data_IF_581372165130
#
_entry.id   IF_581372165130
#
_cell.length_a   1.000
_cell.length_b   1.000
_cell.length_c   1.000
_cell.angle_alpha   90.00
_cell.angle_beta   90.00
_cell.angle_gamma   90.00
#
_symmetry.space_group_name_H-M   'P 1'
#
loop_
_entity.id
_entity.type
_entity.pdbx_description
1 polymer ?
#
# COMPACT_ATOMS: atom_id res chain seq x y z
N UNK A 1 -16.60 -9.67 8.13
CA UNK A 1 -16.38 -8.31 7.37
C UNK A 1 -14.99 -8.17 7.68
N UNK A 2 -13.89 -8.38 7.09
CA UNK A 2 -12.87 -7.17 6.92
C UNK A 2 -12.85 -5.92 6.35
N UNK A 3 -12.61 -4.89 7.30
CA UNK A 3 -12.60 -3.62 7.28
C UNK A 3 -11.48 -3.15 6.02
N UNK A 4 -12.03 -2.10 5.61
CA UNK A 4 -10.96 -1.54 4.38
C UNK A 4 -9.52 -1.12 5.02
N UNK A 5 -9.17 -0.58 6.31
CA UNK A 5 -8.60 -0.44 7.22
C UNK A 5 -7.11 -2.05 6.99
N UNK A 6 -7.92 -3.10 7.07
CA UNK A 6 -7.71 -4.23 7.44
C UNK A 6 -7.04 -4.99 5.67
N UNK A 7 -7.99 -4.22 4.66
CA UNK A 7 -7.25 -4.49 3.34
C UNK A 7 -6.42 -3.53 2.89
N UNK A 8 -6.53 -3.07 3.18
CA UNK A 8 -4.87 -1.16 3.00
C UNK A 8 -3.81 -1.94 3.42
N UNK A 9 -3.45 -2.76 4.93
CA UNK A 9 -2.63 -3.04 5.87
C UNK A 9 -2.18 -4.82 4.71
N UNK A 10 -3.20 -5.28 4.19
CA UNK A 10 -2.62 -6.80 3.61
C UNK A 10 -2.03 -6.08 2.50
N UNK A 11 -2.34 -5.38 2.09
CA UNK A 11 -1.83 -5.06 0.85
C UNK A 11 -0.57 -4.35 0.32
N UNK A 12 -0.27 -3.18 1.46
CA UNK A 12 0.80 -2.90 1.68
C UNK A 12 1.90 -4.05 1.92
N UNK A 13 1.70 -5.02 3.22
CA UNK A 13 2.24 -6.06 3.41
C UNK A 13 2.73 -7.47 2.06
N UNK A 14 1.61 -7.37 0.83
CA UNK A 14 1.88 -7.81 0.02
C UNK A 14 2.68 -7.55 -1.35
N UNK A 15 3.23 -6.27 -1.38
CA UNK A 15 3.82 -5.05 -1.80
C UNK A 15 5.17 -5.80 -2.06
N UNK A 16 5.62 -6.64 -1.07
CA UNK A 16 7.06 -7.03 -1.45
C UNK A 16 7.31 -8.03 -1.30
N UNK A 17 6.29 -8.94 -0.69
CA UNK A 17 6.48 -10.78 -0.31
C UNK A 17 6.03 -11.47 -1.72
N UNK A 18 5.23 -10.69 -2.86
CA UNK A 18 5.08 -11.36 -3.94
C UNK A 18 5.99 -11.54 -5.10
N UNK A 19 6.69 -12.96 -5.48
CA UNK A 19 7.78 -13.04 -6.47
C UNK A 19 6.89 -12.45 -7.68
N UNK A 20 6.38 -11.93 -7.72
CA UNK A 20 5.36 -11.23 -9.32
C UNK A 20 5.73 -9.97 -9.69
N UNK A 21 5.84 -9.78 -11.35
CA UNK A 21 5.98 -8.99 -12.14
C UNK A 21 5.87 -7.40 -11.27
N UNK A 22 6.87 -6.85 -11.92
CA UNK A 22 6.50 -5.15 -11.57
C UNK A 22 5.71 -4.60 -11.85
N UNK A 23 4.40 -5.17 -12.72
CA UNK A 23 3.38 -4.48 -12.80
C UNK A 23 2.37 -5.06 -11.58
N UNK A 24 2.72 -6.10 -11.01
CA UNK A 24 1.78 -6.25 -10.03
C UNK A 24 1.90 -5.34 -8.80
N UNK A 25 3.40 -5.28 -8.82
CA UNK A 25 3.62 -4.38 -7.49
C UNK A 25 3.12 -2.52 -7.84
N UNK A 26 3.32 -2.36 -8.97
CA UNK A 26 2.30 -0.72 -9.63
C UNK A 26 1.17 -1.25 -9.08
N UNK A 27 0.02 -2.22 -9.52
CA UNK A 27 -1.41 -2.55 -9.13
C UNK A 27 -1.92 -2.41 -8.00
N UNK A 28 -1.06 -2.94 -7.02
CA UNK A 28 -1.11 -2.86 -5.58
C UNK A 28 -1.06 -1.63 -4.80
N UNK A 29 0.20 -0.94 -5.67
CA UNK A 29 0.70 0.71 -4.70
C UNK A 29 -0.29 1.25 -5.14
N UNK A 30 -0.81 1.31 -6.38
CA UNK A 30 -1.73 2.27 -6.92
C UNK A 30 -3.06 2.00 -5.74
N UNK A 31 -3.65 0.33 -5.82
CA UNK A 31 -5.09 -0.21 -5.16
C UNK A 31 -4.54 0.34 -3.32
N UNK A 32 -3.39 0.43 -2.62
CA UNK A 32 -3.30 0.66 -1.63
C UNK A 32 -3.68 1.95 -0.94
N UNK A 33 -2.81 2.86 -2.45
CA UNK A 33 -2.88 4.32 -2.16
C UNK A 33 -4.52 4.33 -1.93
N UNK A 34 -5.26 4.13 -3.16
CA UNK A 34 -6.53 4.70 -3.32
C UNK A 34 -7.12 4.29 -1.84
N UNK A 35 -7.23 3.28 -1.42
CA UNK A 35 -8.10 2.68 -0.01
C UNK A 35 -7.71 3.63 0.74
N UNK A 36 -6.26 3.90 1.10
CA UNK A 36 -5.83 4.85 2.49
C UNK A 36 -6.35 6.35 2.11
N UNK A 37 -6.40 6.99 1.03
CA UNK A 37 -7.15 8.01 0.85
C UNK A 37 -9.10 7.94 0.55
N UNK A 38 -9.27 6.86 0.05
CA UNK A 38 -10.56 7.32 0.04
C UNK A 38 -10.97 6.96 2.11
N UNK A 39 -10.21 6.46 2.84
CA UNK A 39 -10.54 5.88 3.94
C UNK A 39 -10.18 7.83 4.89
N UNK A 40 -8.88 7.98 4.31
CA UNK A 40 -8.81 9.59 5.02
C UNK A 40 -10.07 10.80 4.62
N UNK A 41 -10.36 10.38 3.27
CA UNK A 41 -11.23 11.05 3.10
C UNK A 41 -12.96 11.20 3.72
N UNK A 42 -13.40 10.04 3.97
CA UNK A 42 -14.62 9.46 4.71
C UNK A 42 -14.50 9.67 6.51
N UNK A 43 -13.18 10.24 7.18
CA UNK A 43 -12.87 10.36 8.14
C UNK A 43 -12.50 9.01 9.14
N UNK A 44 -12.24 7.89 8.37
CA UNK A 44 -11.77 6.77 8.72
C UNK A 44 -10.23 6.38 9.32
N UNK A 45 -9.46 7.59 8.66
CA UNK A 45 -8.09 7.77 8.67
C UNK A 45 -7.64 9.10 8.81
N UNK A 46 -7.14 9.14 10.55
CA UNK A 46 -6.53 10.54 10.75
C UNK A 46 -5.79 11.04 10.33
N UNK A 47 -5.23 12.08 10.28
CA UNK A 47 -4.22 12.61 8.79
C UNK A 47 -2.41 11.84 9.33
N UNK A 48 -2.30 12.00 10.82
CA UNK A 48 -1.01 10.74 11.53
C UNK A 48 -1.21 9.56 11.21
N UNK A 49 -2.40 8.79 10.74
CA UNK A 49 -2.71 7.45 10.89
C UNK A 49 -2.14 7.49 9.05
N UNK A 50 -2.81 8.07 8.45
CA UNK A 50 -2.75 8.29 6.28
C UNK A 50 -0.86 8.53 6.30
N UNK A 51 -0.28 9.43 7.01
CA UNK A 51 0.80 9.56 6.81
C UNK A 51 1.74 8.49 6.63
N UNK A 52 1.84 7.98 7.71
CA UNK A 52 2.35 6.86 8.11
C UNK A 52 2.45 5.68 7.29
N UNK A 53 0.84 5.50 7.02
CA UNK A 53 0.47 4.08 5.98
C UNK A 53 1.40 4.40 4.70
N UNK A 54 1.05 5.63 3.97
CA UNK A 54 1.35 6.23 2.53
C UNK A 54 2.96 6.18 2.69
N UNK A 55 3.56 6.08 3.80
CA UNK A 55 5.41 6.09 4.07
C UNK A 55 5.26 4.76 4.11
N UNK A 56 4.68 3.98 4.64
CA UNK A 56 5.24 2.30 5.02
C UNK A 56 4.75 1.48 2.93
N UNK A 57 3.53 2.31 2.44
CA UNK A 57 3.66 1.64 0.99
C UNK A 57 4.58 2.35 0.40
N UNK A 58 5.16 3.69 0.61
CA UNK A 58 6.01 4.07 -0.84
C UNK A 58 7.35 3.23 -0.20
N UNK A 59 8.01 3.32 1.03
CA UNK A 59 8.98 2.24 1.45
C UNK A 59 8.65 0.92 0.71
N UNK A 60 8.02 0.34 0.89
CA UNK A 60 7.56 -1.04 0.43
C UNK A 60 7.51 -1.10 -1.41
N UNK A 61 7.02 -0.40 -1.68
CA UNK A 61 7.32 -0.13 -3.12
C UNK A 61 8.65 0.20 -3.76
N UNK A 62 9.54 1.29 -2.99
CA UNK A 62 10.74 1.56 -3.16
C UNK A 62 11.65 0.31 -3.17
N UNK A 63 11.36 -0.58 -2.31
CA UNK A 63 12.06 -2.30 -2.40
C UNK A 63 11.65 -3.16 -3.12
N UNK A 64 10.56 -2.69 -3.56
CA UNK A 64 10.21 -3.39 -5.12
C UNK A 64 10.96 -3.24 -6.31
N UNK A 65 10.46 -2.22 -6.50
CA UNK A 65 11.47 -1.58 -7.25
C UNK A 65 13.10 -2.29 -7.47
N UNK A 66 13.87 -1.69 -6.40
CA UNK A 66 15.11 -2.43 -6.45
C UNK A 66 15.42 -3.47 -6.60
N UNK A 67 14.12 -4.85 -6.34
CA UNK A 67 14.76 -6.07 -6.72
C UNK A 67 14.29 -6.46 -8.25
N UNK A 68 13.61 -5.93 -8.65
CA UNK A 68 13.51 -5.51 -10.56
C UNK A 68 14.75 -4.65 -11.39
N UNK A 69 15.41 -3.99 -10.74
CA UNK A 69 16.60 -3.25 -11.15
C UNK A 69 18.21 -4.18 -11.62
N UNK A 70 18.05 -5.22 -10.65
CA UNK A 70 19.15 -6.68 -10.98
C UNK A 70 19.15 -7.21 -12.43
#
# INVERSE_FOLDING_TARGET
MTDALTLARNAIDRVDTESFHLDAAHQLFWCAQGYLGALRDIGQLDEPGYATLINQLKARYALALKKFEQ
#
